data_IF_114900123028
#
_entry.id   IF_114900123028
#
_cell.length_a   1.000
_cell.length_b   1.000
_cell.length_c   1.000
_cell.angle_alpha   90.00
_cell.angle_beta   90.00
_cell.angle_gamma   90.00
#
_symmetry.space_group_name_H-M   'P 1'
#
loop_
_entity.id
_entity.type
_entity.pdbx_description
1 polymer ?
#
# COMPACT_ATOMS: atom_id res chain seq x y z
N UNK A 1 -16.54 36.89 18.04
CA UNK A 1 -16.12 35.16 18.09
C UNK A 1 -16.66 34.37 17.95
N UNK A 2 -15.97 34.21 16.65
CA UNK A 2 -16.07 33.31 16.08
C UNK A 2 -15.76 32.14 15.72
N UNK A 3 -15.56 30.73 16.29
CA UNK A 3 -15.04 29.51 16.12
C UNK A 3 -15.71 29.04 16.29
N UNK A 4 -16.80 28.58 14.96
CA UNK A 4 -17.90 27.01 15.54
C UNK A 4 -18.00 26.69 13.84
N UNK A 5 -17.18 26.92 13.24
CA UNK A 5 -17.24 25.97 11.69
C UNK A 5 -16.40 24.63 11.59
N UNK A 6 -15.51 24.46 12.22
CA UNK A 6 -14.11 23.32 11.42
C UNK A 6 -14.37 22.06 11.60
N UNK A 7 -15.75 21.53 11.40
CA UNK A 7 -15.97 19.73 12.31
C UNK A 7 -16.88 19.28 10.86
N UNK A 8 -16.67 19.82 9.46
CA UNK A 8 -17.26 18.81 8.25
C UNK A 8 -16.33 19.05 7.50
N UNK A 9 -14.99 18.79 7.48
CA UNK A 9 -13.88 18.59 6.21
C UNK A 9 -14.36 16.94 5.61
N UNK A 10 -14.74 16.67 4.96
CA UNK A 10 -14.58 15.29 4.45
C UNK A 10 -13.24 14.58 4.05
N UNK A 11 -13.41 13.53 3.82
CA UNK A 11 -12.13 12.83 3.59
C UNK A 11 -11.50 12.93 2.35
N UNK A 12 -11.95 13.68 1.53
CA UNK A 12 -11.52 14.26 -0.19
C UNK A 12 -10.60 15.66 0.18
N UNK A 13 -11.21 15.84 1.37
CA UNK A 13 -10.52 17.51 2.04
C UNK A 13 -8.95 17.63 2.61
N UNK A 14 -8.70 15.98 3.01
CA UNK A 14 -7.97 15.98 3.94
C UNK A 14 -6.02 15.50 3.27
N UNK A 15 -5.23 16.33 3.19
CA UNK A 15 -3.97 15.52 2.14
C UNK A 15 -3.64 14.63 2.23
N UNK A 16 -3.38 13.97 0.87
CA UNK A 16 -3.47 12.44 0.89
C UNK A 16 -2.48 11.41 1.50
N UNK A 17 -2.77 10.69 2.51
CA UNK A 17 -2.15 9.72 3.23
C UNK A 17 -1.14 8.93 2.48
N UNK A 18 0.36 9.32 2.52
CA UNK A 18 1.61 8.52 2.23
C UNK A 18 2.19 7.62 3.03
N UNK A 19 1.94 6.38 2.59
CA UNK A 19 2.82 5.03 3.17
C UNK A 19 4.25 5.36 3.34
N UNK A 20 5.21 5.62 4.28
CA UNK A 20 6.42 5.39 4.01
C UNK A 20 7.12 4.14 2.97
N UNK A 21 7.97 4.73 2.24
CA UNK A 21 8.33 3.16 1.53
C UNK A 21 9.47 2.52 2.17
N UNK A 22 8.87 1.20 2.03
CA UNK A 22 9.55 -0.08 2.25
C UNK A 22 10.93 -0.07 1.55
N UNK A 23 11.85 -0.17 2.43
CA UNK A 23 13.35 -0.78 1.46
C UNK A 23 13.64 -1.72 1.84
N UNK A 24 12.46 -3.28 2.45
CA UNK A 24 12.97 -3.96 2.63
C UNK A 24 12.50 -5.10 1.67
N UNK A 25 12.93 -6.22 0.96
CA UNK A 25 13.08 -7.21 -0.42
C UNK A 25 11.63 -7.71 0.17
N UNK A 26 10.64 -8.30 -0.58
CA UNK A 26 9.50 -9.42 -0.40
C UNK A 26 10.58 -11.05 -0.36
N UNK A 27 10.18 -11.48 0.88
CA UNK A 27 10.65 -12.70 1.09
C UNK A 27 9.39 -14.13 1.13
N UNK A 28 9.80 -15.05 -0.01
CA UNK A 28 9.04 -15.60 -0.69
C UNK A 28 9.37 -17.30 0.87
N UNK A 29 7.97 -17.40 1.51
CA UNK A 29 8.19 -18.38 2.44
C UNK A 29 7.55 -19.75 1.83
N UNK A 30 6.41 -19.60 1.31
CA UNK A 30 5.68 -20.79 -0.02
C UNK A 30 5.69 -20.88 -1.21
N UNK A 31 5.86 -21.56 -2.46
CA UNK A 31 5.45 -21.28 -3.41
C UNK A 31 5.03 -22.65 -3.93
N UNK A 32 3.70 -22.89 -4.64
CA UNK A 32 3.34 -24.04 -5.43
C UNK A 32 2.36 -23.33 -6.55
N UNK A 33 2.00 -24.33 -7.21
CA UNK A 33 0.97 -23.85 -8.45
C UNK A 33 0.15 -23.31 -7.85
N UNK A 34 -0.63 -23.43 -6.94
CA UNK A 34 -2.21 -22.49 -6.32
C UNK A 34 -1.86 -21.29 -5.19
N UNK A 35 -0.92 -21.55 -4.97
CA UNK A 35 -0.66 -20.68 -3.87
C UNK A 35 1.11 -19.81 -3.51
N UNK A 36 1.01 -18.42 -3.01
CA UNK A 36 2.18 -18.32 -2.98
C UNK A 36 1.95 -17.16 -1.46
N UNK A 37 2.90 -17.93 -1.10
CA UNK A 37 2.85 -17.45 0.54
C UNK A 37 4.24 -16.41 0.93
N UNK A 38 3.59 -14.95 1.06
CA UNK A 38 4.79 -14.10 1.60
C UNK A 38 4.86 -13.49 2.70
N UNK A 39 6.63 -13.41 3.25
CA UNK A 39 6.70 -12.85 4.56
C UNK A 39 6.63 -11.02 4.34
N UNK A 40 5.50 -10.47 4.21
CA UNK A 40 5.41 -8.99 3.74
C UNK A 40 6.06 -8.24 4.68
N UNK A 41 6.82 -7.30 4.15
CA UNK A 41 7.53 -6.38 5.07
C UNK A 41 6.92 -5.58 5.56
N UNK A 42 7.27 -4.56 6.83
CA UNK A 42 6.56 -3.40 7.25
C UNK A 42 6.32 -2.41 6.24
N UNK A 43 5.65 -1.48 5.99
CA UNK A 43 5.28 -0.25 5.20
C UNK A 43 4.87 -0.49 3.79
N UNK A 44 4.95 -2.03 3.75
CA UNK A 44 4.95 -2.33 1.98
C UNK A 44 3.15 -2.21 1.95
N UNK A 45 2.76 -1.48 1.01
CA UNK A 45 1.40 -1.51 0.62
C UNK A 45 0.72 -3.48 0.05
N UNK A 46 0.06 -3.81 0.60
CA UNK A 46 -0.55 -5.40 -0.23
C UNK A 46 -1.13 -4.84 -1.84
N UNK A 47 -1.67 -3.92 -2.20
CA UNK A 47 -2.19 -3.69 -3.12
C UNK A 47 -1.86 -2.24 -3.23
N UNK A 48 -2.13 -2.16 -4.95
CA UNK A 48 -1.65 -0.51 -5.11
C UNK A 48 -2.91 0.89 -4.55
N UNK A 49 -2.03 1.68 -3.95
CA UNK A 49 -3.04 2.29 -2.93
C UNK A 49 -3.32 3.64 -4.43
N UNK A 50 -4.90 4.22 -4.14
CA UNK A 50 -5.68 5.01 -4.83
C UNK A 50 -3.88 6.22 -5.29
N UNK A 51 -3.59 6.94 -4.46
CA UNK A 51 -2.64 8.09 -5.09
C UNK A 51 -0.73 7.85 -5.99
N UNK A 52 -0.66 8.18 -6.61
CA UNK A 52 0.29 7.15 -7.52
C UNK A 52 1.81 6.94 -6.78
N UNK A 53 1.79 7.99 -5.48
CA UNK A 53 2.96 7.99 -4.95
C UNK A 53 3.16 6.34 -3.94
N UNK A 54 1.64 5.71 -3.67
CA UNK A 54 1.51 4.72 -3.20
C UNK A 54 0.90 3.11 -4.05
N UNK A 55 1.70 3.62 -5.23
CA UNK A 55 1.71 2.50 -6.29
C UNK A 55 2.89 1.65 -5.97
N UNK A 56 3.67 1.38 -5.14
CA UNK A 56 4.53 0.31 -4.64
C UNK A 56 4.04 -0.67 -3.98
N UNK A 57 3.83 -1.77 -4.08
CA UNK A 57 3.20 -2.67 -3.37
C UNK A 57 3.24 -4.38 -3.47
N UNK A 58 2.85 -5.46 -2.87
CA UNK A 58 3.35 -6.44 -2.49
C UNK A 58 2.78 -7.15 -4.32
N UNK A 59 1.84 -6.80 -4.64
CA UNK A 59 1.49 -7.19 -5.84
C UNK A 59 2.25 -7.21 -7.30
N UNK A 60 2.34 -5.76 -7.10
CA UNK A 60 2.94 -4.81 -8.13
C UNK A 60 4.55 -5.35 -8.28
N UNK A 61 5.77 -5.72 -7.30
CA UNK A 61 6.78 -6.01 -6.91
C UNK A 61 6.72 -7.75 -7.63
N UNK A 62 5.98 -8.20 -7.45
CA UNK A 62 5.89 -9.71 -7.75
C UNK A 62 5.24 -10.60 -9.05
N UNK A 63 4.56 -9.37 -9.95
CA UNK A 63 3.85 -9.36 -11.23
C UNK A 63 4.95 -9.70 -11.97
N UNK A 64 5.71 -9.17 -11.84
CA UNK A 64 7.64 -9.26 -12.84
C UNK A 64 7.39 -10.94 -12.70
N UNK A 65 7.60 -11.31 -12.08
CA UNK A 65 7.86 -12.98 -11.30
C UNK A 65 6.75 -13.82 -11.82
N UNK A 66 5.40 -13.82 -11.25
CA UNK A 66 4.27 -13.98 -10.93
C UNK A 66 3.17 -13.37 -12.21
N UNK A 67 3.39 -13.47 -13.44
CA UNK A 67 2.58 -13.01 -14.17
C UNK A 67 1.30 -13.87 -14.07
N UNK A 68 0.40 -13.70 -13.43
CA UNK A 68 -1.05 -13.87 -13.59
C UNK A 68 -1.94 -13.08 -13.16
#
# INVERSE_FOLDING_TARGET
MSQSADLLATIDDLPPYLVPHSQEDTRIVYDDSDLLIIDKPHHLLSVPGRHPLNHDSLIKRLQGRFPD
#
